data_IF_874198937914
#
_entry.id   IF_874198937914
#
_cell.length_a   1.000
_cell.length_b   1.000
_cell.length_c   1.000
_cell.angle_alpha   90.00
_cell.angle_beta   90.00
_cell.angle_gamma   90.00
#
_symmetry.space_group_name_H-M   'P 1'
#
loop_
_entity.id
_entity.type
_entity.pdbx_description
1 polymer ?
#
# COMPACT_ATOMS: atom_id res chain seq x y z
N UNK A 1 34.49 -2.39 -33.14
CA UNK A 1 33.88 -2.11 -31.80
C UNK A 1 32.75 -2.26 -31.31
N UNK A 2 32.62 -3.41 -30.91
CA UNK A 2 30.68 -3.83 -30.76
C UNK A 2 30.84 -2.62 -29.83
N UNK A 3 29.59 -2.13 -29.94
CA UNK A 3 29.08 -1.50 -28.29
C UNK A 3 28.45 -2.52 -27.68
N UNK A 4 29.16 -2.75 -26.15
CA UNK A 4 28.53 -3.88 -25.50
C UNK A 4 27.06 -4.27 -25.36
N UNK A 5 26.24 -5.26 -25.36
CA UNK A 5 25.14 -5.53 -25.71
C UNK A 5 24.28 -4.86 -24.14
N UNK A 6 23.94 -3.10 -24.32
CA UNK A 6 22.79 -3.15 -22.97
C UNK A 6 21.79 -3.61 -22.76
N UNK A 7 21.88 -4.51 -21.57
CA UNK A 7 21.06 -5.33 -20.27
C UNK A 7 20.55 -4.57 -19.39
N UNK A 8 19.41 -4.46 -19.97
CA UNK A 8 18.19 -4.18 -18.72
C UNK A 8 17.70 -4.59 -17.28
N UNK A 9 18.17 -4.29 -16.58
CA UNK A 9 17.83 -5.19 -15.07
C UNK A 9 16.59 -5.06 -15.35
N UNK A 10 15.91 -5.95 -14.46
CA UNK A 10 14.34 -5.96 -13.79
C UNK A 10 14.51 -5.23 -12.47
N UNK A 11 13.89 -3.91 -12.70
CA UNK A 11 14.11 -2.57 -11.63
C UNK A 11 13.14 -2.54 -10.21
N UNK A 12 12.16 -4.00 -9.96
CA UNK A 12 11.07 -4.07 -9.07
C UNK A 12 11.38 -3.70 -7.64
N UNK A 13 12.93 -4.58 -7.11
CA UNK A 13 13.44 -4.45 -5.67
C UNK A 13 14.94 -4.13 -5.86
N UNK A 14 15.07 -3.84 -7.16
CA UNK A 14 16.77 -3.14 -7.31
C UNK A 14 17.07 -2.00 -6.54
N UNK A 15 17.32 -1.89 -5.25
CA UNK A 15 17.91 -0.55 -4.59
C UNK A 15 19.43 -0.60 -4.46
N UNK A 16 20.27 0.49 -4.55
CA UNK A 16 21.49 0.82 -4.32
C UNK A 16 21.74 1.27 -2.81
N UNK A 17 22.77 1.39 -2.13
CA UNK A 17 23.27 2.09 -1.38
C UNK A 17 24.56 1.73 -1.10
N UNK A 18 25.32 2.81 -0.14
CA UNK A 18 27.07 2.94 -0.39
C UNK A 18 27.42 1.56 0.57
N UNK A 19 28.52 1.23 -0.18
CA UNK A 19 29.15 -0.40 0.33
C UNK A 19 29.35 0.12 1.73
N UNK A 20 29.15 -0.37 2.72
CA UNK A 20 29.91 -0.09 4.25
C UNK A 20 29.07 0.68 4.82
N UNK A 21 28.15 1.29 4.19
CA UNK A 21 26.91 2.15 5.26
C UNK A 21 25.71 1.32 5.51
N UNK A 22 25.87 0.97 6.99
CA UNK A 22 24.87 0.08 7.96
C UNK A 22 23.97 0.72 7.85
N UNK A 23 23.35 2.53 8.00
CA UNK A 23 21.84 2.86 7.96
C UNK A 23 21.45 2.79 6.41
N UNK A 24 22.81 2.91 5.47
CA UNK A 24 22.00 2.85 4.00
C UNK A 24 21.89 1.59 3.69
N UNK A 25 22.21 0.83 4.18
CA UNK A 25 21.57 -1.14 4.17
C UNK A 25 20.13 -1.17 4.74
N UNK A 26 19.93 -0.60 5.74
CA UNK A 26 18.69 -0.88 6.88
C UNK A 26 17.58 -0.48 5.67
N UNK A 27 18.00 1.05 5.47
CA UNK A 27 16.80 1.80 4.71
C UNK A 27 16.69 1.97 3.21
N UNK A 28 17.92 0.78 2.67
CA UNK A 28 17.66 0.27 1.25
C UNK A 28 16.13 -1.14 1.36
N UNK A 29 16.46 -1.77 2.96
CA UNK A 29 15.33 -2.72 3.31
C UNK A 29 14.06 -1.96 3.14
N UNK A 30 14.02 -0.77 3.92
CA UNK A 30 13.14 -0.22 4.32
C UNK A 30 12.51 0.48 3.14
N UNK A 31 12.42 0.89 1.82
CA UNK A 31 12.36 1.48 0.65
C UNK A 31 11.75 0.24 0.06
N UNK A 32 11.79 -1.21 0.58
CA UNK A 32 10.93 -2.54 -0.07
C UNK A 32 9.29 -2.29 0.13
N UNK A 33 9.37 -1.48 1.70
CA UNK A 33 8.10 -1.86 2.34
C UNK A 33 6.77 -1.45 1.00
N UNK A 34 6.74 -0.79 0.31
CA UNK A 34 6.04 -0.26 -0.46
C UNK A 34 5.64 -1.73 -1.57
N UNK A 35 6.32 -2.26 -2.07
CA UNK A 35 6.55 -4.03 -2.29
C UNK A 35 6.14 -5.03 -1.78
N UNK A 36 6.20 -5.08 -0.67
CA UNK A 36 5.75 -6.25 0.92
C UNK A 36 4.11 -5.63 1.07
N UNK A 37 3.83 -4.57 0.84
CA UNK A 37 2.82 -4.49 0.95
C UNK A 37 1.82 -4.78 0.01
N UNK A 38 2.20 -4.32 -1.50
CA UNK A 38 1.60 -4.85 -2.37
C UNK A 38 1.45 -6.34 -2.92
N UNK A 39 2.63 -6.88 -2.51
CA UNK A 39 2.48 -8.39 -3.06
C UNK A 39 2.49 -9.30 -1.74
N UNK A 40 2.82 -9.02 -0.75
CA UNK A 40 2.65 -9.59 0.35
C UNK A 40 1.59 -9.46 1.20
N UNK A 41 1.56 -7.89 1.35
CA UNK A 41 -0.12 -7.89 1.85
C UNK A 41 -1.29 -7.68 1.07
N UNK A 42 -1.81 -7.19 -0.07
CA UNK A 42 -2.79 -7.15 -0.90
C UNK A 42 -2.92 -8.54 -1.30
N UNK A 43 -2.01 -8.89 -1.98
CA UNK A 43 -2.23 -10.25 -2.88
C UNK A 43 -2.22 -11.33 -2.07
N UNK A 44 -2.08 -10.88 -0.66
CA UNK A 44 -2.52 -12.39 0.20
C UNK A 44 -3.95 -11.86 0.61
N UNK A 45 -3.98 -10.86 1.12
CA UNK A 45 -5.46 -10.66 1.35
C UNK A 45 -6.31 -11.38 0.40
N UNK A 46 -6.50 -10.80 -1.26
CA UNK A 46 -6.82 -11.29 -2.36
C UNK A 46 -7.19 -12.83 -2.66
N UNK A 47 -6.17 -13.71 -1.82
CA UNK A 47 -6.35 -14.67 -2.14
C UNK A 47 -6.92 -15.59 -0.94
N UNK A 48 -6.28 -14.96 0.20
CA UNK A 48 -7.12 -15.84 1.45
C UNK A 48 -8.55 -15.48 1.78
N UNK A 49 -8.88 -13.73 1.89
CA UNK A 49 -9.95 -12.97 2.53
C UNK A 49 -10.47 -12.83 2.01
N UNK A 50 -10.58 -12.06 0.53
CA UNK A 50 -11.44 -11.70 -0.73
C UNK A 50 -12.56 -10.58 0.16
N UNK A 51 -11.97 -9.63 1.38
CA UNK A 51 -13.23 -8.78 1.61
C UNK A 51 -12.92 -7.50 0.85
N UNK A 52 -14.07 -7.19 0.56
CA UNK A 52 -14.28 -6.06 -0.25
C UNK A 52 -13.69 -4.46 0.29
N UNK A 53 -13.72 -4.53 1.24
CA UNK A 53 -13.19 -3.14 1.93
C UNK A 53 -11.00 -3.29 1.80
N UNK A 54 -10.65 -4.39 1.61
CA UNK A 54 -9.50 -4.29 1.61
C UNK A 54 -9.24 -4.85 -0.17
N UNK A 55 -10.46 -5.14 -1.25
CA UNK A 55 -9.66 -5.47 -2.25
C UNK A 55 -9.74 -3.37 -2.83
N UNK A 56 -10.60 -3.13 -2.37
CA UNK A 56 -11.06 -1.63 -2.44
C UNK A 56 -9.48 -0.72 -2.07
N UNK A 57 -9.32 -0.87 -1.15
CA UNK A 57 -8.02 -0.28 -0.67
C UNK A 57 -6.99 -0.75 -1.42
N UNK A 58 -6.90 -2.05 -2.02
CA UNK A 58 -6.02 -2.24 -2.75
C UNK A 58 -5.64 -1.58 -4.34
N UNK A 59 -6.81 -1.71 -4.61
CA UNK A 59 -7.22 -0.50 -5.58
C UNK A 59 -6.99 0.90 -5.91
N UNK A 60 -7.37 1.20 -4.75
CA UNK A 60 -7.00 2.39 -4.69
C UNK A 60 -5.67 2.87 -4.60
N UNK A 61 -4.61 1.98 -4.16
CA UNK A 61 -3.01 2.08 -4.18
C UNK A 61 -2.43 1.83 -5.75
N UNK A 62 -3.44 1.24 -6.41
CA UNK A 62 -3.23 0.91 -7.61
C UNK A 62 -3.45 2.28 -8.52
N UNK A 63 -4.70 2.89 -8.35
CA UNK A 63 -5.22 4.07 -8.85
C UNK A 63 -4.56 5.18 -8.09
N UNK A 64 -3.66 5.13 -7.69
CA UNK A 64 -2.97 6.66 -6.44
C UNK A 64 -1.67 6.19 -7.65
N UNK A 65 -1.13 5.01 -7.75
CA UNK A 65 0.13 4.60 -8.66
C UNK A 65 -0.12 5.51 -10.33
N UNK A 66 -1.43 5.28 -10.81
CA UNK A 66 -1.26 5.70 -12.26
C UNK A 66 -1.43 7.02 -12.20
N UNK A 67 -2.04 7.61 -11.34
CA UNK A 67 -1.57 8.90 -10.68
C UNK A 67 -0.27 9.62 -10.51
N UNK A 68 0.13 8.84 -9.84
CA UNK A 68 1.64 9.35 -9.73
C UNK A 68 2.56 9.42 -11.05
N UNK A 69 2.07 7.92 -12.01
CA UNK A 69 3.09 8.02 -13.24
C UNK A 69 2.81 8.82 -14.53
N UNK A 70 1.35 8.92 -14.23
CA UNK A 70 0.89 9.86 -15.10
C UNK A 70 1.45 11.85 -14.97
N UNK A 71 1.72 12.07 -13.61
CA UNK A 71 2.00 13.02 -13.16
C UNK A 71 3.47 13.13 -13.73
N UNK A 72 4.26 12.25 -13.23
CA UNK A 72 5.44 11.99 -13.72
C UNK A 72 6.18 12.06 -14.80
N UNK A 73 5.08 11.39 -16.32
CA UNK A 73 5.35 11.91 -17.42
C UNK A 73 4.60 13.07 -18.35
N UNK A 74 4.12 13.74 -17.39
CA UNK A 74 3.56 15.09 -18.14
C UNK A 74 4.52 16.57 -17.41
N UNK A 75 5.33 16.19 -16.46
CA UNK A 75 6.18 16.92 -15.69
C UNK A 75 7.20 16.57 -15.73
N UNK A 76 7.91 15.44 -15.67
CA UNK A 76 9.32 15.43 -16.28
C UNK A 76 10.48 15.76 -15.77
N UNK A 77 9.77 15.99 -14.24
CA UNK A 77 10.99 16.41 -13.43
C UNK A 77 12.08 15.43 -13.10
N UNK A 78 13.25 16.52 -13.14
CA UNK A 78 14.89 15.49 -13.20
C UNK A 78 14.75 14.61 -11.35
N UNK A 79 15.79 13.54 -11.60
CA UNK A 79 16.37 13.16 -10.08
C UNK A 79 17.04 14.08 -10.02
N UNK A 80 17.89 13.67 -8.40
CA UNK A 80 18.76 14.47 -7.65
C UNK A 80 20.31 14.27 -9.21
N UNK A 81 21.51 14.41 -9.09
CA UNK A 81 22.41 14.07 -9.90
C UNK A 81 23.32 12.78 -9.20
N UNK A 82 22.79 12.32 -7.84
CA UNK A 82 23.22 10.76 -7.07
C UNK A 82 22.46 9.71 -8.02
N UNK A 83 21.60 10.32 -9.21
CA UNK A 83 20.42 8.88 -10.08
C UNK A 83 21.67 8.45 -10.62
N UNK A 84 22.77 8.74 -11.59
CA UNK A 84 23.81 7.99 -12.20
C UNK A 84 24.37 6.87 -11.74
N UNK A 85 24.75 7.26 -10.40
CA UNK A 85 25.02 6.36 -9.65
C UNK A 85 24.45 5.22 -9.31
N UNK A 86 23.13 5.51 -9.16
CA UNK A 86 22.10 4.46 -8.97
C UNK A 86 21.20 3.81 -9.95
N UNK A 87 21.75 4.56 -10.91
CA UNK A 87 20.93 3.68 -12.33
C UNK A 87 19.36 3.95 -12.22
N UNK A 88 19.18 5.62 -11.87
CA UNK A 88 17.62 5.43 -11.56
C UNK A 88 17.15 6.57 -12.52
N UNK A 89 18.27 7.60 -13.18
CA UNK A 89 17.88 8.28 -14.36
C UNK A 89 16.74 8.41 -15.59
N UNK A 90 16.87 7.21 -15.56
CA UNK A 90 15.84 6.76 -16.95
C UNK A 90 14.51 6.99 -16.74
N UNK A 91 14.11 7.42 -14.93
CA UNK A 91 13.06 7.94 -14.70
C UNK A 91 12.99 9.06 -13.91
N UNK A 92 11.41 9.67 -14.41
CA UNK A 92 11.47 11.40 -13.39
C UNK A 92 11.41 11.07 -11.76
N UNK A 93 11.64 11.96 -10.88
CA UNK A 93 11.73 12.07 -9.61
C UNK A 93 10.66 13.00 -8.97
N UNK A 94 9.69 13.53 -9.68
CA UNK A 94 8.49 14.59 -9.06
C UNK A 94 6.67 13.46 -9.69
N UNK A 95 6.21 13.71 -8.60
CA UNK A 95 6.37 13.46 -7.18
C UNK A 95 7.19 11.94 -6.91
N UNK A 96 7.54 11.67 -5.83
CA UNK A 96 7.94 10.15 -5.26
C UNK A 96 7.31 9.61 -5.18
N UNK A 97 6.76 8.06 -6.08
CA UNK A 97 5.80 7.29 -5.83
C UNK A 97 5.91 6.44 -4.19
N UNK A 98 7.44 5.84 -4.26
CA UNK A 98 7.34 5.67 -2.84
C UNK A 98 6.43 6.25 -1.49
N UNK A 99 6.93 8.21 -1.32
CA UNK A 99 6.45 8.43 -0.49
C UNK A 99 5.22 8.82 -0.58
N UNK A 100 4.01 8.93 -1.51
CA UNK A 100 2.77 8.88 -2.40
C UNK A 100 2.30 7.45 -1.72
N UNK A 101 3.37 6.27 -1.82
CA UNK A 101 2.08 5.21 -1.75
C UNK A 101 1.98 4.95 -0.10
N UNK A 102 3.39 5.22 0.48
CA UNK A 102 2.86 5.15 2.28
C UNK A 102 2.39 5.92 2.88
N UNK A 103 2.39 7.33 2.51
CA UNK A 103 1.23 8.21 2.93
C UNK A 103 -0.30 7.92 2.67
N UNK A 104 -0.33 7.41 1.23
CA UNK A 104 -1.64 6.53 0.74
C UNK A 104 -2.11 5.62 2.17
N UNK A 105 -1.34 5.11 1.97
CA UNK A 105 -1.41 3.51 2.64
C UNK A 105 -1.51 4.11 4.38
N UNK A 106 -1.00 5.00 4.85
CA UNK A 106 -1.17 5.74 6.19
C UNK A 106 -2.36 6.26 6.65
N UNK A 107 -2.71 7.08 5.68
CA UNK A 107 -4.28 7.97 5.55
C UNK A 107 -5.35 6.86 5.40
N UNK A 108 -5.17 6.41 4.62
CA UNK A 108 -6.46 5.13 4.67
C UNK A 108 -6.79 4.74 5.54
N UNK A 109 -5.59 3.72 5.67
CA UNK A 109 -5.29 2.76 6.92
C UNK A 109 -5.83 3.49 8.25
N UNK A 110 -5.50 4.60 8.85
CA UNK A 110 -5.99 5.69 9.72
C UNK A 110 -7.25 5.45 10.13
N UNK A 111 -7.73 6.17 8.74
CA UNK A 111 -9.26 6.20 8.83
C UNK A 111 -10.16 4.79 8.83
N UNK A 112 -9.76 3.87 8.44
CA UNK A 112 -10.35 2.41 8.52
C UNK A 112 -10.56 2.38 10.21
N UNK A 113 -8.98 2.58 10.59
CA UNK A 113 -9.22 2.39 12.05
C UNK A 113 -10.12 3.48 12.83
N UNK A 114 -10.30 5.00 12.54
CA UNK A 114 -10.77 5.73 13.27
C UNK A 114 -12.83 5.08 13.05
N UNK A 115 -12.94 4.55 11.87
CA UNK A 115 -14.18 4.10 11.36
C UNK A 115 -14.59 2.85 12.25
N UNK A 116 -13.97 2.25 12.65
CA UNK A 116 -13.20 1.03 13.44
C UNK A 116 -13.94 -0.61 12.04
N UNK A 117 -13.37 0.15 11.04
CA UNK A 117 -13.50 -1.07 10.28
C UNK A 117 -12.11 -2.11 10.41
N UNK A 118 -12.75 -3.88 9.99
CA UNK A 118 -11.94 -4.36 10.55
C UNK A 118 -10.85 -4.36 11.25
N UNK A 119 -10.87 -3.70 12.31
CA UNK A 119 -10.17 -3.67 13.43
C UNK A 119 -11.25 -4.13 14.73
N UNK A 120 -10.21 -6.05 15.45
CA UNK A 120 -10.43 -6.36 16.28
C UNK A 120 -10.06 -6.20 17.86
N UNK A 121 -9.29 -4.82 17.40
CA UNK A 121 -8.23 -4.36 18.47
C UNK A 121 -9.32 -3.06 19.43
N UNK A 122 -9.31 -3.29 20.29
CA UNK A 122 -9.78 -2.06 21.58
C UNK A 122 -8.57 -0.60 21.23
N UNK A 123 -8.75 0.32 21.50
CA UNK A 123 -8.71 2.02 21.67
C UNK A 123 -7.43 2.03 21.72
N UNK A 124 -6.85 1.71 22.78
CA UNK A 124 -4.82 1.63 23.19
C UNK A 124 -4.42 0.90 22.09
N UNK A 125 -4.88 -0.20 21.30
CA UNK A 125 -4.15 -0.94 20.34
C UNK A 125 -3.98 -0.04 18.93
N UNK A 126 -5.25 0.55 18.40
CA UNK A 126 -5.23 1.21 17.46
C UNK A 126 -4.81 2.31 17.75
N UNK A 127 -3.79 3.23 18.65
CA UNK A 127 -2.92 4.20 18.71
C UNK A 127 -1.76 3.66 18.55
N UNK A 128 -1.28 2.61 18.76
CA UNK A 128 -0.12 1.76 18.42
C UNK A 128 0.10 0.88 16.69
N UNK A 129 -1.05 0.92 16.28
CA UNK A 129 -1.14 0.87 15.23
C UNK A 129 -0.92 1.87 14.37
N UNK A 130 -1.52 3.16 14.58
CA UNK A 130 -1.25 4.00 13.81
C UNK A 130 0.28 4.59 14.30
N UNK A 131 0.84 4.83 15.06
CA UNK A 131 2.03 4.88 15.64
C UNK A 131 3.16 4.43 14.29
N UNK A 132 2.95 2.70 14.68
CA UNK A 132 3.66 1.95 13.46
C UNK A 132 3.31 2.47 12.61
N UNK A 133 2.42 2.15 11.68
CA UNK A 133 2.50 2.58 10.36
C UNK A 133 2.97 4.13 10.23
N UNK A 134 2.23 5.00 10.51
CA UNK A 134 3.39 6.27 10.15
C UNK A 134 4.66 6.53 10.60
N UNK A 135 5.36 5.55 11.55
CA UNK A 135 6.42 5.64 11.60
C UNK A 135 7.39 5.20 10.57
N UNK A 136 6.52 3.90 9.83
CA UNK A 136 6.78 3.05 8.60
C UNK A 136 7.18 4.45 7.24
N UNK A 137 5.97 4.79 7.57
CA UNK A 137 5.39 5.90 6.58
C UNK A 137 6.86 7.48 6.13
N UNK A 138 6.99 7.81 7.15
CA UNK A 138 8.16 8.58 7.87
C UNK A 138 9.31 8.26 7.13
N UNK A 139 9.90 6.70 7.97
CA UNK A 139 11.46 6.46 7.57
C UNK A 139 11.13 5.76 6.17
N UNK A 140 10.25 5.34 5.06
CA UNK A 140 10.39 4.92 3.90
C UNK A 140 10.86 6.21 3.21
N UNK A 141 9.88 7.51 3.66
CA UNK A 141 10.01 8.75 2.88
C UNK A 141 11.58 9.39 3.42
N UNK A 142 12.11 9.12 4.19
CA UNK A 142 13.66 9.58 4.73
C UNK A 142 14.33 9.01 3.68
N UNK A 143 14.35 7.41 3.72
CA UNK A 143 15.17 6.22 2.85
C UNK A 143 15.28 7.07 1.74
N UNK A 144 14.50 7.61 0.93
CA UNK A 144 14.06 8.16 -0.45
C UNK A 144 15.40 9.51 -0.23
N UNK A 145 15.60 10.35 0.22
CA UNK A 145 16.26 11.23 0.47
C UNK A 145 17.67 11.14 1.13
N UNK A 146 17.67 10.35 1.71
CA UNK A 146 19.31 9.24 2.44
C UNK A 146 19.59 8.94 1.48
N UNK A 147 19.73 8.03 0.76
CA UNK A 147 19.60 6.77 -0.24
C UNK A 147 19.95 7.69 -1.71
N UNK A 148 19.84 9.34 -1.42
CA UNK A 148 20.12 9.91 -2.87
C UNK A 148 19.08 9.59 -4.10
N UNK A 149 17.75 8.99 -3.88
CA UNK A 149 17.15 8.80 -5.30
C UNK A 149 15.95 9.75 -5.02
N UNK A 150 15.93 11.04 -4.20
CA UNK A 150 14.71 11.88 -4.47
C UNK A 150 15.05 13.07 -3.80
N UNK A 151 15.19 14.04 -3.79
CA UNK A 151 15.30 15.84 -3.26
C UNK A 151 13.96 15.11 -2.07
N UNK A 152 14.25 16.79 -1.01
CA UNK A 152 13.41 17.12 -0.06
C UNK A 152 12.13 17.40 -0.52
N UNK A 153 11.91 18.05 -1.65
CA UNK A 153 10.79 18.27 -2.30
C UNK A 153 9.71 17.55 -2.69
N UNK A 154 10.10 16.43 -3.67
CA UNK A 154 10.06 15.50 -4.46
C UNK A 154 9.47 14.91 -3.70
N UNK A 155 9.94 14.10 -1.97
CA UNK A 155 9.49 13.21 -1.17
C UNK A 155 8.15 13.63 -0.20
N UNK A 156 7.99 15.44 -0.15
CA UNK A 156 7.02 15.58 0.27
C UNK A 156 5.70 16.21 -0.79
N UNK A 157 6.05 16.48 -1.88
CA UNK A 157 4.97 16.31 -2.75
C UNK A 157 4.31 15.14 -3.00
N UNK A 158 5.17 13.78 -3.07
CA UNK A 158 4.27 12.41 -2.81
C UNK A 158 4.02 11.86 -1.79
N UNK A 159 4.12 12.60 -0.43
CA UNK A 159 3.39 12.86 0.74
C UNK A 159 1.98 13.11 0.69
N UNK A 160 2.10 14.55 0.47
CA UNK A 160 1.16 15.18 0.18
C UNK A 160 0.17 14.35 -0.84
N UNK A 161 0.51 14.35 -1.99
CA UNK A 161 -0.41 14.50 -3.05
C UNK A 161 -1.51 12.83 -2.18
N UNK A 162 -0.56 11.43 -2.03
CA UNK A 162 -0.54 10.14 -1.02
C UNK A 162 -1.88 9.89 0.25
N UNK A 163 -1.84 11.50 1.05
CA UNK A 163 -2.60 11.44 1.74
C UNK A 163 -3.99 12.11 1.29
N UNK A 164 -3.61 12.89 0.39
CA UNK A 164 -5.08 13.69 -0.04
C UNK A 164 -5.99 12.80 -1.57
N UNK A 165 -5.08 11.92 -1.81
CA UNK A 165 -5.71 10.83 -2.75
C UNK A 165 -6.20 9.76 -1.86
N UNK A 166 -5.37 9.57 -0.61
CA UNK A 166 -5.66 8.26 -0.09
C UNK A 166 -7.17 8.44 0.81
N UNK A 167 -6.85 9.63 1.21
CA UNK A 167 -8.08 10.56 2.08
C UNK A 167 -9.60 10.35 0.89
N UNK A 168 -9.14 10.77 0.19
CA UNK A 168 -10.08 10.84 -1.51
C UNK A 168 -11.34 9.59 -1.43
N UNK A 169 -10.13 9.22 -1.49
CA UNK A 169 -10.73 7.35 -1.99
C UNK A 169 -11.42 6.73 -0.83
N UNK A 170 -11.12 6.59 0.49
CA UNK A 170 -11.28 6.47 1.30
C UNK A 170 -12.85 6.89 1.49
N UNK A 171 -13.19 8.33 1.51
CA UNK A 171 -14.34 9.13 1.67
C UNK A 171 -15.05 8.34 0.05
N UNK A 172 -14.52 8.08 -1.77
CA UNK A 172 -15.42 7.76 -2.10
C UNK A 172 -16.01 6.27 -1.70
N UNK A 173 -15.06 5.61 -1.40
CA UNK A 173 -15.16 4.24 -0.92
C UNK A 173 -16.24 4.05 0.23
N UNK A 174 -16.10 4.61 1.29
CA UNK A 174 -17.09 4.60 2.29
C UNK A 174 -18.34 5.41 2.67
N UNK A 175 -18.38 6.03 1.51
CA UNK A 175 -20.03 6.95 1.02
C UNK A 175 -20.51 6.70 0.02
N UNK A 176 -20.03 6.35 -1.49
CA UNK A 176 -20.51 6.35 -2.32
C UNK A 176 -20.33 4.60 -2.75
N UNK A 177 -19.09 4.17 -2.76
CA UNK A 177 -19.39 2.61 -3.38
C UNK A 177 -19.49 2.00 -2.48
N UNK A 178 -19.73 1.91 -1.07
CA UNK A 178 -20.06 0.78 0.22
C UNK A 178 -21.46 0.38 0.34
N UNK A 179 -22.37 1.26 -0.52
CA UNK A 179 -23.91 1.07 -0.60
C UNK A 179 -23.92 0.17 -2.00
N UNK A 180 -23.25 -0.55 -3.05
CA UNK A 180 -22.82 -1.27 -3.43
C UNK A 180 -22.42 -2.84 -3.47
N UNK A 181 -21.83 -2.69 -2.37
CA UNK A 181 -20.31 -3.90 -2.07
C UNK A 181 -21.45 -5.22 -2.10
N UNK A 182 -22.76 -4.79 -1.52
CA UNK A 182 -24.07 -6.22 -1.63
C UNK A 182 -23.99 -6.46 -2.95
N UNK A 183 -24.55 -5.50 -4.16
CA UNK A 183 -24.59 -5.60 -5.38
C UNK A 183 -23.21 -6.74 -6.19
N UNK A 184 -22.34 -5.74 -5.42
CA UNK A 184 -20.86 -6.78 -5.70
C UNK A 184 -20.76 -8.31 -5.55
N UNK A 185 -21.06 -8.07 -3.84
CA UNK A 185 -20.78 -9.75 -3.50
C UNK A 185 -21.86 -10.96 -3.89
N UNK A 186 -22.88 -9.99 -4.45
CA UNK A 186 -24.37 -11.17 -4.90
C UNK A 186 -23.59 -11.29 -6.81
N UNK A 187 -23.15 -10.27 -7.20
CA UNK A 187 -23.15 -10.40 -8.67
C UNK A 187 -22.30 -11.86 -9.12
N UNK A 188 -22.64 -12.44 -10.42
CA UNK A 188 -21.80 -14.00 -10.89
C UNK A 188 -20.41 -13.44 -10.80
N UNK A 189 -19.86 -12.81 -10.91
CA UNK A 189 -18.11 -12.94 -10.74
C UNK A 189 -17.72 -12.34 -8.52
N UNK A 190 -18.55 -11.70 -8.02
CA UNK A 190 -18.84 -12.14 -6.58
C UNK A 190 -18.68 -13.70 -5.96
N UNK A 191 -19.79 -13.86 -6.47
CA UNK A 191 -19.95 -15.54 -6.05
C UNK A 191 -19.33 -16.34 -6.66
N UNK A 192 -18.61 -16.13 -8.22
CA UNK A 192 -17.58 -16.88 -8.63
C UNK A 192 -16.31 -17.30 -7.84
N UNK A 193 -15.61 -16.00 -7.40
CA UNK A 193 -14.46 -15.30 -7.15
C UNK A 193 -14.87 -15.66 -5.37
N UNK A 194 -16.03 -16.04 -4.50
CA UNK A 194 -15.92 -15.87 -3.31
C UNK A 194 -15.67 -14.93 -2.88
N UNK A 195 -16.20 -13.44 -3.06
CA UNK A 195 -16.24 -12.15 -2.41
C UNK A 195 -17.19 -11.99 -1.34
N UNK A 196 -16.60 -11.53 -0.37
CA UNK A 196 -17.08 -11.54 0.81
C UNK A 196 -17.17 -9.58 0.81
N UNK A 197 -18.57 -9.22 1.32
CA UNK A 197 -19.00 -8.20 2.24
C UNK A 197 -19.32 -7.89 3.58
N UNK A 198 -17.77 -7.82 4.48
CA UNK A 198 -18.21 -7.94 6.19
C UNK A 198 -18.40 -6.71 6.34
N UNK A 199 -18.82 -5.67 5.98
CA UNK A 199 -18.19 -4.20 6.21
C UNK A 199 -19.48 -3.78 7.23
N UNK A 200 -20.51 -4.45 7.07
CA UNK A 200 -21.72 -4.53 8.60
C UNK A 200 -21.47 -5.39 9.87
N UNK A 201 -19.96 -5.60 9.91
CA UNK A 201 -19.57 -6.63 10.93
C UNK A 201 -18.64 -5.94 11.39
N UNK A 202 -18.93 -5.73 13.22
CA UNK A 202 -18.21 -4.94 13.44
C UNK A 202 -16.80 -5.47 14.24
N UNK A 203 -16.63 -6.71 14.31
CA UNK A 203 -15.74 -7.80 14.38
C UNK A 203 -15.76 -9.10 13.07
N UNK A 204 -14.91 -8.48 12.67
CA UNK A 204 -14.83 -9.82 10.91
C UNK A 204 -14.32 -11.34 12.14
N UNK A 205 -13.00 -11.20 13.08
CA UNK A 205 -12.45 -11.92 13.10
C UNK A 205 -13.09 -13.02 14.18
N UNK A 206 -13.87 -12.66 14.82
CA UNK A 206 -14.45 -12.87 15.79
C UNK A 206 -16.04 -14.24 15.40
N UNK A 207 -16.04 -13.15 14.27
CA UNK A 207 -17.29 -13.73 13.85
C UNK A 207 -16.85 -14.89 13.23
N UNK A 208 -15.85 -14.72 12.38
CA UNK A 208 -15.34 -16.09 11.65
C UNK A 208 -15.09 -17.51 12.76
N UNK A 209 -14.27 -16.87 13.67
CA UNK A 209 -13.86 -17.92 14.78
C UNK A 209 -14.92 -18.45 15.41
N UNK A 210 -16.39 -17.70 16.08
CA UNK A 210 -17.25 -18.29 16.28
C UNK A 210 -18.22 -19.19 15.53
N UNK A 211 -18.32 -18.76 13.94
CA UNK A 211 -18.89 -19.90 13.03
C UNK A 211 -18.24 -20.96 13.05
N UNK A 212 -16.32 -20.65 12.41
CA UNK A 212 -16.17 -22.11 12.57
C UNK A 212 -15.94 -23.20 13.85
N UNK A 213 -15.87 -22.79 15.35
CA UNK A 213 -15.87 -23.59 15.91
C UNK A 213 -17.41 -24.10 16.46
N UNK A 214 -18.54 -22.92 15.92
CA UNK A 214 -19.96 -24.07 16.09
C UNK A 214 -20.38 -25.23 14.79
N UNK A 215 -19.75 -24.65 13.46
CA UNK A 215 -19.78 -25.45 12.51
C UNK A 215 -19.02 -26.63 13.09
N UNK A 216 -18.03 -26.96 13.75
CA UNK A 216 -17.40 -28.07 14.24
C UNK A 216 -18.11 -28.87 15.92
N UNK A 217 -19.15 -27.95 16.09
CA UNK A 217 -19.70 -28.83 17.57
C UNK A 217 -21.14 -29.84 16.37
N UNK A 218 -21.44 -28.65 15.24
CA UNK A 218 -22.95 -29.77 14.82
C UNK A 218 -22.17 -30.85 14.36
N UNK A 219 -20.95 -30.65 13.83
CA UNK A 219 -20.69 -31.72 13.49
C UNK A 219 -20.19 -33.10 13.96
N UNK A 220 -20.42 -32.96 14.98
CA UNK A 220 -20.33 -34.74 16.24
C UNK A 220 -21.35 -34.78 16.54
N UNK A 221 -22.85 -33.65 17.03
CA UNK A 221 -24.24 -34.46 17.02
C UNK A 221 -24.99 -35.13 16.34
N UNK A 222 -24.47 -35.48 14.85
CA UNK A 222 -24.48 -35.98 14.12
C UNK A 222 -23.63 -37.52 13.63
#
# INVERSE_FOLDING_TARGET
>A
MDLPEQFKAVTLTHVRYRRGDQLGHFLAWISLVPVFISLGGFVSHFLFRRELQGIFFGLGLVISQLINEFIKTTVEQARPETCTLLEACDSHGWPSSHSQFVFFFATYFSLMGCKGIGFWVGLRSRWVLNLVHWCLAVVTMYSRVYLGYHTVAQVFAGAALGAVVGGSWFWVVNSVLYRYFEVIEESKLGRMLCVKDTSHIPDVLKFEYDNARAARKNTKSD
#
